data_IF_745251930901
#
_entry.id   IF_745251930901
#
_cell.length_a   1.000
_cell.length_b   1.000
_cell.length_c   1.000
_cell.angle_alpha   90.00
_cell.angle_beta   90.00
_cell.angle_gamma   90.00
#
_symmetry.space_group_name_H-M   'P 1'
#
loop_
_entity.id
_entity.type
_entity.pdbx_description
1 polymer ?
#
# COMPACT_ATOMS: atom_id res chain seq x y z
N UNK A 1 4.02 -14.89 3.88
CA UNK A 1 4.07 -14.53 2.77
C UNK A 1 5.10 -15.38 1.59
N UNK A 2 5.59 -16.76 1.87
CA UNK A 2 6.11 -17.63 1.84
C UNK A 2 7.00 -17.86 0.32
N UNK A 3 5.55 -17.70 -0.26
CA UNK A 3 5.83 -17.83 -1.67
C UNK A 3 5.25 -17.06 -2.80
N UNK A 4 5.47 -15.89 -2.72
CA UNK A 4 5.62 -14.78 -3.47
C UNK A 4 6.71 -14.67 -4.48
N UNK A 5 7.09 -14.29 -5.55
CA UNK A 5 8.08 -13.99 -6.35
C UNK A 5 8.38 -12.20 -6.51
N UNK A 6 9.23 -11.99 -6.72
CA UNK A 6 10.45 -10.72 -7.08
C UNK A 6 8.68 -9.95 -7.71
N UNK A 7 8.57 -10.73 -9.37
CA UNK A 7 7.35 -10.35 -9.93
C UNK A 7 5.98 -10.15 -9.37
N UNK A 8 5.51 -11.15 -8.31
CA UNK A 8 3.96 -10.93 -7.73
C UNK A 8 4.53 -9.86 -6.88
N UNK A 9 5.29 -9.51 -6.02
CA UNK A 9 5.81 -8.73 -4.73
C UNK A 9 5.23 -7.03 -5.86
N UNK A 10 5.84 -6.86 -7.41
CA UNK A 10 5.79 -6.01 -7.87
C UNK A 10 4.46 -5.14 -7.93
N UNK A 11 3.83 -6.39 -8.46
CA UNK A 11 2.01 -6.15 -9.16
C UNK A 11 1.33 -5.82 -7.83
N UNK A 12 1.63 -6.81 -7.00
CA UNK A 12 0.91 -6.04 -5.32
C UNK A 12 0.79 -5.25 -5.32
N UNK A 13 2.56 -4.04 -5.34
CA UNK A 13 2.57 -3.05 -4.70
C UNK A 13 2.51 -2.24 -5.58
N UNK A 14 1.85 -2.34 -6.50
CA UNK A 14 1.45 -1.78 -7.95
C UNK A 14 -0.01 -1.22 -7.99
N UNK A 15 -0.77 -2.53 -7.40
CA UNK A 15 -2.35 -2.64 -6.99
C UNK A 15 -2.72 -2.22 -6.00
N UNK A 16 -1.81 -2.20 -4.69
CA UNK A 16 -1.94 -1.57 -3.60
C UNK A 16 -1.61 0.28 -3.91
N UNK A 17 -1.08 0.48 -4.53
CA UNK A 17 -0.81 2.12 -4.33
C UNK A 17 -2.41 2.51 -5.33
N UNK A 18 -3.08 1.88 -6.75
CA UNK A 18 -3.94 2.08 -7.74
C UNK A 18 -4.99 2.14 -6.42
N UNK A 19 -5.19 1.10 -5.25
CA UNK A 19 -6.32 0.80 -4.63
C UNK A 19 -6.13 2.62 -4.06
N UNK A 20 -5.38 2.11 -3.36
CA UNK A 20 -5.01 3.60 -2.47
C UNK A 20 -5.56 5.03 -2.72
N UNK A 21 -5.09 5.34 -3.89
CA UNK A 21 -5.44 6.28 -5.04
C UNK A 21 -6.86 6.23 -4.94
N UNK A 22 -7.76 5.16 -5.40
CA UNK A 22 -9.08 5.00 -5.99
C UNK A 22 -9.72 5.44 -5.21
N UNK A 23 -9.43 4.55 -3.66
CA UNK A 23 -10.35 4.91 -2.43
C UNK A 23 -10.36 6.45 -1.84
N UNK A 24 -9.01 7.19 -2.29
CA UNK A 24 -8.50 8.51 -2.11
C UNK A 24 -9.89 9.71 -2.53
N UNK A 25 -10.01 9.07 -4.01
CA UNK A 25 -10.81 10.35 -4.98
C UNK A 25 -12.33 10.18 -3.94
N UNK A 26 -12.52 8.56 -3.78
CA UNK A 26 -14.38 8.64 -3.20
C UNK A 26 -14.18 9.35 -1.73
N UNK A 27 -12.78 9.26 -0.84
CA UNK A 27 -12.97 9.65 0.61
C UNK A 27 -12.95 11.24 0.62
N UNK A 28 -12.64 11.89 -0.55
CA UNK A 28 -12.75 13.75 -1.08
C UNK A 28 -14.07 14.30 -0.93
N UNK A 29 -14.71 13.24 -1.36
CA UNK A 29 -15.91 13.71 -1.57
C UNK A 29 -17.08 12.99 -0.32
N UNK A 30 -17.25 12.24 0.22
CA UNK A 30 -17.63 11.69 1.44
C UNK A 30 -17.25 11.77 2.94
N UNK A 31 -15.67 12.29 2.83
CA UNK A 31 -15.23 12.39 4.48
C UNK A 31 -15.59 11.25 5.25
N UNK A 32 -15.38 9.81 4.74
CA UNK A 32 -15.99 8.74 5.69
C UNK A 32 -14.57 7.82 6.11
N UNK A 33 -14.70 8.15 7.38
CA UNK A 33 -13.67 7.66 8.45
C UNK A 33 -13.26 6.26 7.75
N UNK A 34 -14.29 5.49 7.71
CA UNK A 34 -13.99 3.63 7.46
C UNK A 34 -13.47 3.79 6.17
N UNK A 35 -13.56 4.80 5.13
CA UNK A 35 -12.41 5.12 3.81
C UNK A 35 -11.02 5.08 4.21
N UNK A 36 -10.32 5.82 5.23
CA UNK A 36 -9.53 6.38 5.50
C UNK A 36 -8.91 5.25 6.25
N UNK A 37 -9.34 4.30 7.04
CA UNK A 37 -9.21 3.15 7.88
C UNK A 37 -9.08 2.02 7.00
N UNK A 38 -9.50 2.06 5.95
CA UNK A 38 -9.25 1.16 5.03
C UNK A 38 -7.91 1.52 4.31
N UNK A 39 -7.45 2.93 3.62
CA UNK A 39 -6.72 3.09 3.32
C UNK A 39 -5.27 3.16 3.92
N UNK A 40 -5.60 3.40 5.34
CA UNK A 40 -4.45 3.22 6.37
C UNK A 40 -3.70 1.67 6.18
N UNK A 41 -4.58 0.69 6.11
CA UNK A 41 -4.89 -0.94 6.51
C UNK A 41 -3.51 -1.42 5.05
N UNK A 42 -4.30 -0.81 4.00
CA UNK A 42 -3.35 -1.20 2.77
C UNK A 42 -2.16 -0.06 2.59
N UNK A 43 -2.36 1.22 2.92
CA UNK A 43 -0.56 1.78 3.31
C UNK A 43 0.37 0.56 3.97
N UNK A 44 -0.05 0.42 5.16
CA UNK A 44 0.65 -0.48 5.59
C UNK A 44 1.38 -1.95 5.21
N UNK A 45 0.04 -2.32 4.51
CA UNK A 45 0.22 -3.89 3.62
C UNK A 45 1.36 -3.56 2.69
N UNK A 46 0.99 -2.31 1.78
CA UNK A 46 2.01 -2.05 0.72
C UNK A 46 3.40 -1.34 1.00
N UNK A 47 3.92 -0.75 2.57
CA UNK A 47 4.83 -0.59 2.69
C UNK A 47 5.66 -1.70 2.96
N UNK A 48 5.36 -3.04 4.09
CA UNK A 48 6.00 -3.80 3.82
C UNK A 48 6.21 -4.99 2.77
N UNK A 49 5.21 -4.16 1.75
CA UNK A 49 5.94 -5.14 0.48
C UNK A 49 7.14 -4.43 -0.13
N UNK A 50 6.76 -3.36 -0.11
CA UNK A 50 7.82 -2.17 -0.51
C UNK A 50 9.36 -2.42 0.03
N UNK A 51 9.46 -2.50 1.07
CA UNK A 51 10.81 -2.87 2.60
C UNK A 51 11.14 -4.45 1.73
N UNK A 52 10.23 -5.34 1.56
CA UNK A 52 10.80 -6.31 1.03
C UNK A 52 11.40 -6.46 -0.40
N UNK A 53 10.80 -5.59 -1.48
CA UNK A 53 11.48 -5.14 -2.69
C UNK A 53 12.98 -4.21 -3.01
N UNK A 54 13.20 -3.71 -1.71
CA UNK A 54 14.03 -2.37 -1.92
C UNK A 54 15.22 -2.22 -0.91
N UNK A 55 14.56 -3.35 -0.37
CA UNK A 55 15.00 -3.17 0.92
C UNK A 55 14.43 -2.55 2.13
N UNK A 56 14.96 -2.54 3.39
CA UNK A 56 14.68 -1.27 4.23
C UNK A 56 15.42 -0.10 3.63
N UNK A 57 14.45 0.84 3.59
CA UNK A 57 14.96 2.51 3.42
C UNK A 57 15.70 2.43 4.75
N UNK A 58 17.03 2.69 4.74
CA UNK A 58 17.86 3.33 5.70
C UNK A 58 16.43 4.50 6.50
N UNK A 59 16.19 4.13 7.76
CA UNK A 59 16.05 5.20 8.70
C UNK A 59 16.82 6.09 8.71
N UNK A 60 17.15 6.95 7.71
CA UNK A 60 18.08 8.44 7.50
C UNK A 60 17.23 9.32 8.64
N UNK A 61 17.55 9.07 10.20
CA UNK A 61 17.97 9.50 10.90
C UNK A 61 19.50 10.44 10.74
#
# INVERSE_FOLDING_TARGET
MSHMSTSDRVIASRQAKRLVLAIHEIYKKINDKDLMDVMKRLTVKKKRIEIRLKGRPDSGI
#
